data_IF_059409500829
#
_entry.id   IF_059409500829
#
_cell.length_a   1.000
_cell.length_b   1.000
_cell.length_c   1.000
_cell.angle_alpha   90.00
_cell.angle_beta   90.00
_cell.angle_gamma   90.00
#
_symmetry.space_group_name_H-M   'P 1'
#
loop_
_entity.id
_entity.type
_entity.pdbx_description
1 polymer ?
#
# COMPACT_ATOMS: atom_id res chain seq x y z
N UNK A 1 -12.81 73.30 41.98
CA UNK A 1 -13.06 73.86 40.82
C UNK A 1 -13.41 72.74 39.47
N UNK A 2 -14.51 72.35 39.28
CA UNK A 2 -15.26 73.20 38.12
C UNK A 2 -14.66 72.54 36.65
N UNK A 3 -15.23 71.87 36.34
CA UNK A 3 -14.94 72.03 34.23
C UNK A 3 -14.14 70.78 33.78
N UNK A 4 -15.31 69.72 33.60
CA UNK A 4 -15.27 69.31 32.10
C UNK A 4 -15.72 70.14 31.15
N UNK A 5 -15.80 70.00 29.62
CA UNK A 5 -15.79 69.06 28.91
C UNK A 5 -14.62 69.10 27.65
N UNK A 6 -14.49 67.77 27.01
CA UNK A 6 -14.93 67.38 25.33
C UNK A 6 -14.54 66.01 25.07
N UNK A 7 -15.46 65.20 24.12
CA UNK A 7 -15.54 64.49 23.01
C UNK A 7 -14.58 64.29 22.26
N UNK A 8 -13.78 63.10 21.88
CA UNK A 8 -13.56 62.47 20.67
C UNK A 8 -13.42 60.88 21.12
N UNK A 9 -14.15 59.64 20.59
CA UNK A 9 -13.43 58.31 19.72
C UNK A 9 -12.51 57.78 20.85
N UNK A 10 -13.24 56.92 21.53
CA UNK A 10 -12.56 55.32 21.76
C UNK A 10 -13.97 54.38 21.10
N UNK A 11 -13.49 54.00 20.01
CA UNK A 11 -14.36 52.77 19.60
C UNK A 11 -13.47 51.94 18.54
N UNK A 12 -12.41 51.46 18.78
CA UNK A 12 -11.51 50.41 17.99
C UNK A 12 -10.81 49.98 18.60
N UNK A 13 -10.97 49.14 19.60
CA UNK A 13 -9.63 48.45 19.85
C UNK A 13 -10.58 47.15 20.88
N UNK A 14 -11.52 46.79 20.25
CA UNK A 14 -12.41 45.80 20.35
C UNK A 14 -12.71 44.37 19.27
N UNK A 15 -12.34 44.93 18.04
CA UNK A 15 -12.45 44.26 16.85
C UNK A 15 -11.55 43.65 15.86
N UNK A 16 -10.49 43.71 16.87
CA UNK A 16 -9.31 42.98 15.82
C UNK A 16 -8.61 41.74 16.58
N UNK A 17 -9.73 41.23 17.15
CA UNK A 17 -8.70 39.71 17.80
C UNK A 17 -10.16 38.79 17.86
N UNK A 18 -11.32 39.33 16.95
CA UNK A 18 -12.27 37.92 16.61
C UNK A 18 -12.21 37.84 14.58
N UNK A 19 -11.48 38.20 14.36
CA UNK A 19 -10.93 37.54 13.04
C UNK A 19 -9.79 37.05 12.47
N UNK A 20 -9.65 36.51 13.41
CA UNK A 20 -8.28 35.69 13.34
C UNK A 20 -8.51 34.19 13.67
N UNK A 21 -9.90 33.83 13.94
CA UNK A 21 -10.29 32.05 14.30
C UNK A 21 -11.54 31.49 13.55
N UNK A 22 -11.57 32.06 12.10
CA UNK A 22 -12.19 31.63 11.15
C UNK A 22 -11.50 30.89 10.11
N UNK A 23 -10.27 30.41 9.83
CA UNK A 23 -9.01 29.69 9.50
C UNK A 23 -7.93 29.15 9.97
N UNK A 24 -9.02 28.85 10.81
CA UNK A 24 -8.11 27.05 11.56
C UNK A 24 -8.72 25.74 11.25
N UNK A 25 -8.72 25.51 10.04
CA UNK A 25 -8.56 24.17 9.95
C UNK A 25 -7.55 23.13 10.22
N UNK A 26 -7.87 22.37 11.81
CA UNK A 26 -6.95 22.11 12.46
C UNK A 26 -5.93 21.38 11.65
N UNK A 27 -4.51 21.28 11.93
CA UNK A 27 -3.39 21.07 10.90
C UNK A 27 -3.74 19.14 11.78
N UNK A 28 -4.26 18.80 11.26
CA UNK A 28 -4.69 17.22 11.22
C UNK A 28 -3.17 16.70 10.72
N UNK A 29 -2.78 15.70 11.85
CA UNK A 29 -1.55 14.90 11.12
C UNK A 29 -2.06 14.46 9.89
N UNK A 30 -1.41 14.63 8.74
CA UNK A 30 -2.16 13.51 7.52
C UNK A 30 -1.80 12.27 7.90
N UNK A 31 -2.87 11.72 7.83
CA UNK A 31 -2.86 10.05 7.98
C UNK A 31 -2.17 9.49 7.02
N UNK A 32 -0.59 8.60 7.02
CA UNK A 32 0.07 8.54 5.99
C UNK A 32 -0.11 7.82 5.27
N UNK A 33 -1.37 7.16 5.66
CA UNK A 33 -2.17 5.93 4.56
C UNK A 33 -2.39 6.70 3.30
N UNK A 34 -2.79 8.06 3.21
CA UNK A 34 -3.34 9.46 2.40
C UNK A 34 -2.47 9.98 1.40
N UNK A 35 -1.27 10.25 2.02
CA UNK A 35 0.22 10.74 1.84
C UNK A 35 1.22 9.69 1.11
N UNK A 36 0.99 8.02 1.53
CA UNK A 36 1.66 7.46 0.48
C UNK A 36 0.86 6.68 -0.53
N UNK A 37 1.65 7.42 -2.03
CA UNK A 37 1.15 6.98 -3.15
C UNK A 37 0.58 5.56 -3.45
N UNK A 38 0.64 4.96 -2.70
CA UNK A 38 0.64 3.66 -2.54
C UNK A 38 1.38 2.35 -2.90
N UNK A 39 1.26 1.52 -2.58
CA UNK A 39 2.29 0.62 -3.32
C UNK A 39 2.65 0.15 -4.57
N UNK A 40 1.69 0.14 -5.32
CA UNK A 40 1.43 -0.69 -6.26
C UNK A 40 1.89 0.27 -8.11
N UNK A 41 1.47 1.09 -8.27
CA UNK A 41 1.43 1.48 -9.49
C UNK A 41 2.41 2.19 -10.03
N UNK A 42 3.02 2.91 -9.02
CA UNK A 42 4.21 3.50 -9.63
C UNK A 42 5.68 3.28 -9.76
N UNK A 43 5.59 2.16 -8.36
CA UNK A 43 6.56 1.51 -7.58
C UNK A 43 7.27 0.20 -8.08
N UNK A 44 8.13 -0.50 -8.48
CA UNK A 44 8.67 -1.46 -8.78
C UNK A 44 9.20 -2.33 -7.62
N UNK A 45 8.33 -3.36 -7.12
CA UNK A 45 8.65 -4.15 -6.12
C UNK A 45 10.06 -4.75 -5.75
N UNK A 46 10.91 -4.22 -4.81
CA UNK A 46 12.17 -5.09 -4.78
C UNK A 46 11.74 -6.66 -4.34
N UNK A 47 11.52 -8.24 -5.26
CA UNK A 47 11.26 -9.22 -4.41
C UNK A 47 12.36 -10.13 -5.38
N UNK A 48 12.40 -11.36 -4.46
CA UNK A 48 13.02 -12.82 -5.20
C UNK A 48 11.96 -13.97 -5.41
N UNK A 49 10.77 -13.49 -4.79
CA UNK A 49 9.23 -14.70 -5.18
C UNK A 49 8.27 -13.75 -5.55
N UNK A 50 7.50 -14.26 -6.27
CA UNK A 50 6.01 -13.24 -6.55
C UNK A 50 4.98 -12.72 -5.32
N UNK A 51 5.66 -13.62 -3.80
CA UNK A 51 4.63 -13.81 -2.76
C UNK A 51 5.51 -12.31 -1.86
N UNK A 52 6.94 -12.05 -1.91
CA UNK A 52 7.09 -11.05 -1.24
C UNK A 52 7.34 -9.31 -1.99
N UNK A 53 7.25 -8.72 -1.33
CA UNK A 53 7.13 -7.11 -1.84
C UNK A 53 7.90 -6.50 -0.87
N UNK A 54 9.16 -5.83 -1.19
CA UNK A 54 10.07 -4.55 -0.10
C UNK A 54 9.50 -3.31 -1.23
N UNK A 55 8.79 -2.78 -0.98
CA UNK A 55 8.74 -1.12 -1.11
C UNK A 55 9.99 -0.16 -1.00
N UNK A 56 11.29 0.24 -2.60
CA UNK A 56 12.05 0.90 -2.08
C UNK A 56 12.06 2.00 -1.37
N UNK A 57 11.16 2.93 -1.27
CA UNK A 57 10.70 4.02 -0.89
C UNK A 57 10.53 4.17 0.59
N UNK A 58 9.38 3.22 1.09
CA UNK A 58 9.19 3.08 2.18
C UNK A 58 10.04 2.06 3.39
N UNK A 59 10.59 1.19 2.69
CA UNK A 59 10.93 -0.42 3.56
C UNK A 59 10.27 -0.84 3.98
N UNK A 60 8.94 -0.87 3.82
CA UNK A 60 7.86 -1.69 4.34
C UNK A 60 8.28 -2.95 3.35
N UNK A 61 7.60 -4.40 4.42
CA UNK A 61 7.77 -5.25 3.48
C UNK A 61 6.44 -5.99 3.44
N UNK A 62 6.07 -6.68 2.77
CA UNK A 62 4.09 -7.06 2.33
C UNK A 62 4.89 -8.89 1.87
N UNK A 63 3.82 -9.63 2.60
CA UNK A 63 3.93 -11.04 1.94
C UNK A 63 2.76 -11.26 1.52
N UNK A 64 2.65 -12.00 0.68
CA UNK A 64 1.04 -12.65 0.42
C UNK A 64 1.26 -14.28 -0.02
N UNK A 65 0.66 -14.86 0.54
CA UNK A 65 0.54 -16.02 0.65
C UNK A 65 -0.75 -16.75 0.05
N UNK A 66 -1.10 -17.58 -1.11
CA UNK A 66 -2.38 -18.15 -0.92
C UNK A 66 -2.30 -19.33 -0.38
N UNK A 67 -3.45 -20.08 0.61
CA UNK A 67 -3.75 -21.08 1.97
C UNK A 67 -4.90 -21.64 1.29
N UNK A 68 -5.52 -21.29 0.16
CA UNK A 68 -6.74 -21.71 -0.75
C UNK A 68 -6.68 -21.52 -1.81
N UNK A 69 -6.21 -21.96 -2.85
CA UNK A 69 -7.26 -21.48 -4.62
C UNK A 69 -8.04 -22.45 -5.17
N UNK A 70 -9.78 -21.97 -5.13
CA UNK A 70 -10.11 -22.52 -6.20
C UNK A 70 -10.66 -22.08 -7.88
N UNK A 71 -10.51 -22.25 -8.43
CA UNK A 71 -10.81 -21.85 -9.60
C UNK A 71 -12.20 -21.42 -10.47
N UNK A 72 -12.22 -20.40 -11.03
CA UNK A 72 -13.65 -20.01 -11.20
C UNK A 72 -13.44 -20.57 -12.77
N UNK A 73 -15.10 -20.39 -13.39
CA UNK A 73 -15.38 -20.15 -14.91
C UNK A 73 -15.53 -18.42 -14.56
N UNK A 74 -15.16 -17.78 -16.19
CA UNK A 74 -15.01 -16.10 -16.22
C UNK A 74 -14.62 -15.21 -15.35
N UNK A 75 -13.32 -15.68 -14.82
CA UNK A 75 -12.57 -14.96 -14.25
C UNK A 75 -12.15 -14.60 -13.00
N UNK A 76 -13.27 -14.93 -12.29
CA UNK A 76 -13.39 -14.53 -10.54
C UNK A 76 -12.69 -15.80 -10.17
N UNK A 77 -11.73 -16.22 -9.82
CA UNK A 77 -10.95 -17.44 -8.46
C UNK A 77 -11.16 -17.07 -7.62
N UNK A 78 -11.82 -17.99 -6.27
CA UNK A 78 -11.22 -17.72 -4.95
C UNK A 78 -10.15 -17.69 -5.05
N UNK A 79 -9.47 -16.74 -4.30
CA UNK A 79 -7.98 -17.25 -3.78
C UNK A 79 -8.26 -16.92 -1.64
N UNK A 80 -8.14 -17.70 -0.48
CA UNK A 80 -8.13 -17.06 0.67
C UNK A 80 -6.75 -16.64 0.81
N UNK A 81 -6.08 -15.88 0.82
CA UNK A 81 -4.88 -15.06 1.30
C UNK A 81 -4.90 -15.03 2.91
N UNK A 82 -3.55 -15.05 3.07
CA UNK A 82 -2.72 -14.54 4.20
C UNK A 82 -1.63 -13.63 3.69
N UNK A 83 -1.95 -12.73 3.77
CA UNK A 83 -1.09 -11.08 4.37
C UNK A 83 -0.30 -10.74 5.34
N UNK A 84 0.76 -10.84 5.38
CA UNK A 84 1.99 -9.77 5.52
C UNK A 84 1.77 -8.78 5.71
N UNK A 85 2.00 -7.41 6.48
CA UNK A 85 2.41 -6.01 6.52
C UNK A 85 3.09 -5.58 7.44
N UNK A 86 4.29 -5.40 7.41
CA UNK A 86 5.37 -4.47 8.22
C UNK A 86 4.82 -3.45 9.07
N UNK A 87 4.15 -2.57 7.98
CA UNK A 87 3.45 -1.52 8.43
C UNK A 87 2.40 -1.86 9.53
N UNK A 88 1.94 -2.60 9.69
CA UNK A 88 0.41 -2.14 10.32
C UNK A 88 1.53 -2.59 11.77
N UNK A 89 2.39 -3.31 12.28
CA UNK A 89 3.12 -3.54 13.97
C UNK A 89 4.25 -2.73 13.60
N UNK A 90 4.61 -1.79 12.92
CA UNK A 90 6.05 -0.78 13.04
C UNK A 90 5.45 0.82 13.06
N UNK A 91 4.20 1.00 12.03
CA UNK A 91 3.61 2.25 11.97
C UNK A 91 2.53 3.04 12.65
N UNK A 92 1.19 1.86 12.64
CA UNK A 92 0.09 2.10 13.55
C UNK A 92 0.26 1.50 15.00
N UNK A 93 -0.46 1.87 15.85
CA UNK A 93 -1.09 0.80 16.73
C UNK A 93 -0.93 -0.30 16.73
N UNK A 94 -0.31 -0.88 16.90
CA UNK A 94 -0.57 -2.63 16.63
C UNK A 94 -2.27 -3.13 16.35
N UNK A 95 -2.16 -3.37 15.21
CA UNK A 95 -3.38 -3.93 14.49
C UNK A 95 -3.46 -5.24 14.41
N UNK A 96 -4.17 -5.80 15.48
CA UNK A 96 -4.41 -7.35 15.50
C UNK A 96 -5.44 -7.54 14.52
N UNK A 97 -5.04 -8.47 13.23
CA UNK A 97 -5.25 -9.27 12.05
C UNK A 97 -5.93 -10.48 12.51
N UNK A 98 -6.45 -11.49 11.96
CA UNK A 98 -6.97 -12.78 12.29
C UNK A 98 -6.19 -13.77 12.61
N UNK A 99 -4.48 -12.96 12.25
CA UNK A 99 -3.78 -14.40 12.30
C UNK A 99 -2.60 -13.75 13.16
N UNK A 100 -3.06 -12.43 13.92
CA UNK A 100 -1.64 -11.99 15.04
C UNK A 100 -1.14 -11.30 14.71
N UNK A 101 -0.20 -10.27 15.35
CA UNK A 101 0.79 -9.48 14.42
C UNK A 101 0.69 -8.84 13.24
N UNK A 102 0.65 -8.05 12.64
CA UNK A 102 1.31 -7.92 10.84
C UNK A 102 0.43 -8.85 10.07
N UNK A 103 -0.04 -10.06 10.90
CA UNK A 103 -0.86 -11.10 9.39
C UNK A 103 -2.32 -10.76 9.63
N UNK A 104 -3.20 -10.91 8.75
CA UNK A 104 -4.65 -10.80 8.51
C UNK A 104 -5.28 -11.58 7.26
N UNK A 105 -6.35 -12.32 7.16
CA UNK A 105 -6.94 -12.71 6.44
C UNK A 105 -8.29 -11.87 5.92
N UNK A 106 -8.36 -11.57 4.70
CA UNK A 106 -9.26 -10.22 4.38
C UNK A 106 -9.59 -10.39 3.13
N UNK A 107 -10.76 -10.06 2.71
CA UNK A 107 -12.12 -9.83 1.26
C UNK A 107 -11.73 -8.72 0.92
N UNK A 108 -11.47 -7.46 1.83
CA UNK A 108 -11.00 -6.48 1.65
C UNK A 108 -11.62 -5.54 2.38
N UNK A 109 -11.24 -4.23 2.70
CA UNK A 109 -11.86 -3.40 3.66
C UNK A 109 -12.01 -1.82 3.41
N UNK A 110 -12.58 -0.93 3.92
CA UNK A 110 -12.73 0.50 3.42
C UNK A 110 -12.77 1.18 4.69
N UNK A 111 -12.20 2.36 4.76
CA UNK A 111 -12.49 3.21 5.89
C UNK A 111 -11.58 4.52 5.31
N UNK A 112 -12.44 4.90 5.41
CA UNK A 112 -12.57 6.83 4.84
C UNK A 112 -12.57 7.47 6.29
N UNK A 113 -11.69 8.53 5.65
CA UNK A 113 -11.02 10.30 6.73
C UNK A 113 -11.23 10.99 6.01
N UNK A 114 -12.27 11.53 6.09
CA UNK A 114 -12.60 13.08 5.28
C UNK A 114 -12.74 12.96 3.98
N UNK A 115 -12.05 13.38 2.80
CA UNK A 115 -12.01 13.71 1.58
C UNK A 115 -11.53 12.03 1.39
N UNK A 116 -11.14 11.57 1.63
CA UNK A 116 -9.74 10.17 1.55
C UNK A 116 -10.34 8.93 2.24
N UNK A 117 -10.51 7.99 1.44
CA UNK A 117 -11.06 6.59 1.85
C UNK A 117 -9.67 5.84 1.63
N UNK A 118 -8.85 4.87 2.26
CA UNK A 118 -8.47 3.97 2.56
C UNK A 118 -8.58 2.57 1.61
N UNK A 119 -8.60 1.68 0.81
CA UNK A 119 -9.04 0.92 0.35
C UNK A 119 -7.75 0.07 0.53
N UNK A 120 -8.46 -1.44 1.05
CA UNK A 120 -6.96 -2.78 0.91
C UNK A 120 -8.20 -3.69 0.38
N UNK A 121 -7.16 -4.59 -0.42
CA UNK A 121 -8.08 -5.60 -1.59
C UNK A 121 -7.34 -6.91 -0.59
N UNK A 122 -8.18 -8.05 -1.15
CA UNK A 122 -7.59 -9.08 -0.54
C UNK A 122 -6.17 -9.92 -0.42
N UNK A 123 -5.45 -9.64 -1.70
CA UNK A 123 -4.05 -9.83 -1.77
C UNK A 123 -3.22 -8.63 -0.94
N UNK A 124 -3.71 -7.89 -0.04
CA UNK A 124 -3.06 -6.88 1.11
C UNK A 124 -2.72 -5.81 -0.15
N UNK A 125 -3.14 -5.72 -0.97
CA UNK A 125 -2.86 -4.16 -1.93
C UNK A 125 -4.07 -3.02 -1.18
N UNK A 126 -3.45 -2.22 -1.14
CA UNK A 126 -3.75 -0.87 -0.82
C UNK A 126 -3.86 0.54 -1.87
N UNK A 127 -4.84 1.05 -1.80
CA UNK A 127 -5.02 2.08 -2.79
C UNK A 127 -5.77 3.35 -2.16
N UNK A 128 -5.35 4.56 -2.02
CA UNK A 128 -6.26 5.67 -1.71
C UNK A 128 -7.06 6.21 -2.49
N UNK A 129 -8.39 6.26 -2.14
CA UNK A 129 -9.45 7.24 -2.97
C UNK A 129 -9.37 8.30 -2.71
N UNK A 130 -9.85 9.55 -3.59
CA UNK A 130 -10.35 10.73 -3.00
C UNK A 130 -11.96 11.51 -3.54
N UNK A 131 -12.39 12.25 -3.15
CA UNK A 131 -13.87 12.11 -3.66
C UNK A 131 -13.62 12.77 -4.78
N UNK A 132 -14.76 12.81 -5.61
CA UNK A 132 -14.83 12.79 -7.34
C UNK A 132 -15.29 14.00 -7.19
N UNK A 133 -15.53 15.00 -6.11
CA UNK A 133 -16.51 16.45 -6.19
C UNK A 133 -16.52 16.47 -4.53
N UNK A 134 -16.18 17.82 -4.31
CA UNK A 134 -17.04 18.45 -2.87
C UNK A 134 -18.72 17.76 -2.68
N UNK A 135 -18.75 17.16 -1.32
CA UNK A 135 -20.23 16.63 -0.67
C UNK A 135 -20.79 15.61 -1.46
N UNK A 136 -20.04 15.06 -2.66
CA UNK A 136 -20.32 14.01 -3.43
C UNK A 136 -19.88 12.50 -2.81
N UNK A 137 -20.78 11.64 -3.14
CA UNK A 137 -20.53 10.33 -1.95
C UNK A 137 -19.56 9.05 -3.27
N UNK A 138 -19.10 9.69 -4.26
CA UNK A 138 -18.05 8.73 -5.19
C UNK A 138 -16.73 9.57 -4.84
N UNK A 139 -16.00 8.01 -4.77
CA UNK A 139 -14.44 8.64 -4.62
C UNK A 139 -13.47 7.97 -5.91
N UNK A 140 -12.73 8.10 -6.46
CA UNK A 140 -11.89 7.89 -7.05
C UNK A 140 -10.31 7.46 -6.64
N UNK A 141 -9.03 6.00 -7.38
CA UNK A 141 -8.21 6.26 -7.14
C UNK A 141 -7.40 6.74 -8.33
N UNK A 142 -6.36 6.91 -8.19
CA UNK A 142 -5.48 6.76 -9.26
C UNK A 142 -4.97 5.84 -10.40
N UNK A 143 -5.59 4.49 -9.88
CA UNK A 143 -6.02 3.46 -10.35
C UNK A 143 -7.62 3.41 -11.43
N UNK A 144 -7.82 4.81 -10.88
CA UNK A 144 -9.36 5.13 -11.37
C UNK A 144 -10.55 3.39 -10.83
N UNK A 145 -9.94 3.29 -9.79
CA UNK A 145 -11.27 2.27 -9.30
C UNK A 145 -12.32 3.50 -8.97
N UNK A 146 -13.60 2.90 -8.48
CA UNK A 146 -14.89 3.95 -8.51
C UNK A 146 -15.44 3.28 -7.29
N UNK A 147 -15.20 4.15 -6.03
CA UNK A 147 -15.89 4.24 -4.63
C UNK A 147 -17.18 4.51 -4.96
N UNK A 148 -18.52 4.26 -4.15
CA UNK A 148 -19.86 5.01 -3.92
C UNK A 148 -19.52 4.42 -2.49
N UNK A 149 -19.73 4.94 -1.77
CA UNK A 149 -19.92 5.30 0.08
C UNK A 149 -21.07 6.68 0.17
N UNK A 150 -22.24 6.08 0.02
CA UNK A 150 -23.46 6.85 0.90
C UNK A 150 -23.91 6.96 1.93
N UNK A 151 -24.46 7.93 2.54
CA UNK A 151 -25.26 7.53 4.03
C UNK A 151 -25.87 6.59 4.10
N UNK A 152 -25.88 5.70 4.75
CA UNK A 152 -26.64 4.49 5.20
C UNK A 152 -26.59 3.11 4.42
N UNK A 153 -26.60 3.28 2.63
CA UNK A 153 -26.22 2.04 2.39
C UNK A 153 -24.84 1.75 2.47
N UNK A 154 -24.44 0.30 2.09
CA UNK A 154 -23.33 -0.15 1.94
C UNK A 154 -22.06 0.38 0.89
N UNK A 155 -20.71 0.59 1.06
CA UNK A 155 -19.49 0.81 0.14
C UNK A 155 -19.95 0.07 -0.86
N UNK A 156 -19.66 0.20 -1.94
CA UNK A 156 -19.52 -0.51 -3.13
C UNK A 156 -18.00 0.50 -4.06
N UNK A 157 -17.29 -1.01 -4.31
CA UNK A 157 -16.21 -0.50 -4.84
C UNK A 157 -15.98 -1.18 -6.37
N UNK A 158 -15.61 -0.45 -7.15
CA UNK A 158 -15.92 -1.44 -8.86
C UNK A 158 -14.61 -0.84 -9.33
N UNK A 159 -13.55 -2.20 -9.30
CA UNK A 159 -12.71 -1.91 -10.22
C UNK A 159 -12.38 -2.03 -11.58
N UNK A 160 -11.37 -1.80 -12.25
CA UNK A 160 -11.18 -1.60 -13.69
C UNK A 160 -11.21 -2.28 -14.74
N UNK A 161 -11.11 -4.18 -13.50
CA UNK A 161 -11.33 -4.89 -14.74
C UNK A 161 -12.44 -5.45 -14.73
N UNK A 162 -13.83 -4.64 -13.92
CA UNK A 162 -15.18 -5.03 -13.72
C UNK A 162 -15.39 -5.77 -12.52
N UNK A 163 -14.18 -6.06 -11.87
CA UNK A 163 -15.01 -6.28 -10.68
C UNK A 163 -15.81 -5.23 -9.54
N UNK A 164 -16.65 -5.75 -9.14
CA UNK A 164 -17.52 -5.10 -7.94
C UNK A 164 -17.31 -5.68 -6.51
N UNK A 165 -16.70 -4.72 -5.20
CA UNK A 165 -17.05 -5.50 -4.16
C UNK A 165 -18.10 -4.67 -3.53
N UNK A 166 -18.91 -5.12 -2.84
CA UNK A 166 -19.81 -4.56 -1.85
C UNK A 166 -18.88 -4.53 -0.04
N UNK A 167 -19.32 -3.73 0.77
CA UNK A 167 -18.66 -3.84 2.02
C UNK A 167 -20.15 -4.09 2.92
N UNK A 168 -20.41 -4.81 3.24
CA UNK A 168 -21.69 -4.98 4.00
C UNK A 168 -21.88 -5.35 5.48
N UNK A 169 -20.16 -5.49 5.81
CA UNK A 169 -20.49 -5.43 7.40
C UNK A 169 -19.04 -4.23 8.26
N UNK A 170 -19.70 -3.39 9.20
CA UNK A 170 -19.39 -2.49 9.57
C UNK A 170 -18.28 -3.36 10.88
N UNK A 171 -17.64 -2.24 11.01
CA UNK A 171 -16.08 -2.67 12.07
C UNK A 171 -15.86 -1.29 12.64
N UNK A 172 -14.74 -1.61 13.53
CA UNK A 172 -13.89 -0.57 13.98
C UNK A 172 -12.74 0.05 13.18
N UNK A 173 -12.82 -0.95 11.83
CA UNK A 173 -11.63 -0.51 11.04
C UNK A 173 -12.28 0.07 9.89
N UNK A 174 -13.55 0.17 9.91
CA UNK A 174 -13.96 0.57 8.74
C UNK A 174 -15.48 -0.73 7.88
N UNK A 175 -15.46 -0.64 7.06
CA UNK A 175 -16.37 -1.46 5.89
C UNK A 175 -15.90 -2.89 5.73
N UNK A 176 -16.42 -4.04 5.54
CA UNK A 176 -15.31 -4.89 5.36
C UNK A 176 -16.32 -6.07 3.88
N UNK A 177 -15.62 -6.09 3.01
CA UNK A 177 -16.22 -6.75 1.96
C UNK A 177 -17.08 -7.84 2.75
N UNK A 178 -18.41 -8.34 1.68
CA UNK A 178 -19.47 -9.39 2.06
C UNK A 178 -19.84 -9.71 0.55
N UNK A 179 -19.52 -9.22 -0.61
CA UNK A 179 -19.54 -9.62 -2.00
C UNK A 179 -18.85 -9.04 -2.57
N UNK A 180 -18.13 -10.35 -3.58
CA UNK A 180 -17.14 -9.90 -4.45
C UNK A 180 -18.01 -10.69 -6.08
N UNK A 181 -17.68 -9.56 -6.79
CA UNK A 181 -19.10 -10.47 -7.97
C UNK A 181 -17.88 -9.87 -9.53
N UNK A 182 -18.24 -11.02 -10.24
CA UNK A 182 -17.51 -10.53 -11.77
C UNK A 182 -17.84 -11.46 -12.69
N UNK A 183 -18.91 -11.18 -13.60
CA UNK A 183 -19.72 -11.34 -14.31
C UNK A 183 -20.77 -12.35 -13.53
N UNK A 184 -20.95 -13.86 -14.04
CA UNK A 184 -21.75 -14.56 -13.37
C UNK A 184 -21.41 -15.07 -11.90
N UNK A 185 -19.86 -14.74 -11.45
CA UNK A 185 -19.71 -15.72 -10.45
C UNK A 185 -19.34 -14.49 -9.10
N UNK A 186 -20.00 -15.54 -8.00
CA UNK A 186 -19.83 -14.19 -6.31
C UNK A 186 -19.11 -15.37 -5.21
N UNK A 187 -18.33 -14.52 -4.77
CA UNK A 187 -17.66 -14.58 -3.63
C UNK A 187 -18.38 -13.89 -2.56
N UNK A 188 -19.46 -14.57 -1.35
CA UNK A 188 -19.88 -13.92 0.12
C UNK A 188 -19.27 -14.52 0.78
N UNK A 189 -19.17 -13.60 1.67
CA UNK A 189 -18.12 -13.56 2.99
C UNK A 189 -19.31 -13.20 4.12
N UNK A 190 -19.73 -14.16 5.00
CA UNK A 190 -20.60 -13.82 6.01
C UNK A 190 -19.57 -13.48 7.67
N UNK A 191 -20.14 -12.96 8.27
CA UNK A 191 -19.38 -12.33 9.85
C UNK A 191 -19.90 -12.62 10.69
N UNK A 192 -18.94 -13.15 11.95
CA UNK A 192 -19.68 -13.25 13.34
C UNK A 192 -18.81 -11.73 13.87
N UNK A 193 -19.64 -10.39 13.90
CA UNK A 193 -18.54 -9.45 14.12
C UNK A 193 -17.44 -9.28 13.33
N UNK A 194 -16.68 -8.57 13.42
CA UNK A 194 -15.27 -8.73 12.58
C UNK A 194 -14.75 -10.04 12.32
N UNK A 195 -15.20 -10.94 12.36
CA UNK A 195 -14.24 -12.49 12.18
C UNK A 195 -15.03 -13.08 11.20
N UNK A 196 -14.34 -13.82 9.82
CA UNK A 196 -15.06 -14.20 9.35
C UNK A 196 -15.50 -15.81 8.94
N UNK A 197 -17.04 -15.81 9.19
CA UNK A 197 -17.44 -17.43 9.37
C UNK A 197 -17.40 -17.94 8.16
N UNK A 198 -18.52 -17.73 7.26
CA UNK A 198 -17.82 -18.71 6.36
C UNK A 198 -18.17 -17.72 4.97
N UNK A 199 -17.10 -18.43 4.06
CA UNK A 199 -17.09 -17.84 2.69
C UNK A 199 -18.00 -18.60 1.46
N UNK A 200 -18.56 -18.53 0.65
CA UNK A 200 -19.51 -18.59 -0.27
C UNK A 200 -19.08 -18.70 -1.76
N UNK A 201 -18.28 -19.78 -2.14
CA UNK A 201 -18.08 -19.42 -3.49
C UNK A 201 -18.86 -20.27 -4.90
N UNK A 202 -19.68 -18.75 -5.50
CA UNK A 202 -20.23 -19.51 -6.28
C UNK A 202 -20.03 -19.33 -8.05
N UNK A 203 -19.80 -20.19 -8.60
CA UNK A 203 -19.05 -20.36 -10.18
C UNK A 203 -19.59 -21.58 -10.72
N UNK A 204 -20.02 -21.65 -12.05
CA UNK A 204 -20.05 -22.29 -12.78
C UNK A 204 -21.70 -23.08 -12.87
N UNK A 205 -22.79 -22.30 -12.31
CA UNK A 205 -23.80 -22.97 -11.43
C UNK A 205 -23.68 -23.86 -10.06
N UNK A 206 -22.34 -24.13 -9.64
CA UNK A 206 -22.19 -24.87 -8.53
C UNK A 206 -21.93 -24.22 -7.19
N UNK A 207 -21.96 -24.09 -6.04
CA UNK A 207 -21.40 -23.04 -4.89
C UNK A 207 -20.46 -24.38 -3.83
N UNK A 208 -19.66 -23.47 -3.32
CA UNK A 208 -18.50 -24.40 -2.40
C UNK A 208 -18.61 -23.10 -1.07
N UNK A 209 -19.02 -23.76 -0.24
CA UNK A 209 -18.72 -23.20 1.37
C UNK A 209 -17.68 -23.84 2.26
N UNK A 210 -16.45 -22.88 2.31
CA UNK A 210 -15.87 -22.60 3.18
C UNK A 210 -15.85 -22.02 4.56
N UNK A 211 -15.21 -23.22 5.70
CA UNK A 211 -15.91 -22.28 6.94
C UNK A 211 -14.36 -22.33 7.80
N UNK A 212 -15.00 -21.09 8.99
CA UNK A 212 -13.60 -20.57 9.26
C UNK A 212 -13.72 -20.61 10.71
N UNK A 213 -12.84 -21.30 11.60
CA UNK A 213 -13.01 -21.59 13.04
C UNK A 213 -12.18 -21.17 14.07
N UNK A 214 -12.28 -19.75 14.59
CA UNK A 214 -11.57 -19.50 15.56
C UNK A 214 -11.99 -20.18 17.00
N UNK A 215 -10.13 -19.23 17.86
CA UNK A 215 -10.42 -19.96 19.40
C UNK A 215 -11.47 -19.39 20.16
N UNK A 216 -11.86 -20.03 21.09
CA UNK A 216 -13.11 -19.54 21.93
C UNK A 216 -12.87 -18.82 23.01
N UNK A 217 -11.20 -18.78 23.08
CA UNK A 217 -10.74 -18.21 24.52
C UNK A 217 -9.38 -17.68 23.62
N UNK A 218 -8.79 -16.46 24.47
CA UNK A 218 -7.11 -15.42 24.67
C UNK A 218 -7.82 -14.51 23.59
N UNK A 219 -7.23 -14.21 22.38
CA UNK A 219 -7.22 -13.31 21.25
C UNK A 219 -8.44 -13.63 20.67
N UNK A 220 -8.77 -15.19 20.41
CA UNK A 220 -9.63 -15.35 19.86
C UNK A 220 -9.16 -15.52 18.15
N UNK A 221 -8.29 -15.90 17.88
CA UNK A 221 -7.23 -15.98 16.56
C UNK A 221 -7.91 -17.20 15.83
N UNK A 222 -7.97 -17.33 14.39
CA UNK A 222 -8.74 -18.15 13.33
C UNK A 222 -7.45 -19.76 13.18
N UNK A 223 -8.10 -20.38 14.12
CA UNK A 223 -7.50 -21.78 14.01
C UNK A 223 -7.44 -22.62 13.26
N UNK A 224 -8.52 -22.54 12.09
CA UNK A 224 -8.30 -23.61 10.88
C UNK A 224 -9.43 -23.03 10.03
N UNK A 225 -9.48 -23.86 8.58
CA UNK A 225 -10.24 -23.05 7.68
C UNK A 225 -10.59 -24.47 7.13
N UNK A 226 -11.46 -25.39 7.20
CA UNK A 226 -12.13 -26.28 6.19
C UNK A 226 -13.55 -26.37 4.99
N UNK A 227 -13.00 -27.00 4.28
CA UNK A 227 -13.94 -27.05 2.98
C UNK A 227 -14.20 -28.16 2.56
N UNK A 228 -15.09 -28.80 1.48
CA UNK A 228 -15.05 -30.17 0.76
C UNK A 228 -15.69 -31.28 1.72
N UNK A 229 -15.47 -32.35 0.79
CA UNK A 229 -15.79 -33.66 1.19
C UNK A 229 -15.15 -34.77 0.81
N UNK A 230 -14.70 -35.83 1.40
CA UNK A 230 -14.51 -35.56 2.80
C UNK A 230 -13.32 -34.17 3.22
N UNK A 231 -13.51 -33.56 4.47
CA UNK A 231 -13.17 -32.26 4.72
C UNK A 231 -11.86 -31.59 4.93
N UNK A 232 -10.88 -31.23 4.17
CA UNK A 232 -9.79 -30.62 3.84
C UNK A 232 -9.74 -29.40 4.34
N UNK A 233 -9.09 -29.57 5.33
CA UNK A 233 -8.26 -28.02 6.39
C UNK A 233 -6.93 -28.07 6.20
N UNK A 234 -6.80 -26.13 6.56
CA UNK A 234 -5.54 -25.67 6.92
C UNK A 234 -5.64 -25.12 8.30
N UNK A 235 -4.19 -25.84 8.88
CA UNK A 235 -4.28 -25.36 10.84
C UNK A 235 -3.30 -24.27 10.91
N UNK A 236 -3.64 -23.15 11.91
CA UNK A 236 -3.31 -22.29 11.91
C UNK A 236 -1.96 -22.87 13.63
N UNK A 237 -0.73 -22.77 13.68
CA UNK A 237 0.07 -22.83 14.85
C UNK A 237 0.48 -21.28 15.17
N UNK A 238 0.20 -20.93 16.87
CA UNK A 238 0.49 -19.79 17.30
C UNK A 238 1.70 -19.80 18.52
N UNK A 239 1.86 -18.62 18.84
CA UNK A 239 3.33 -18.40 19.96
C UNK A 239 2.27 -18.61 21.17
N UNK A 240 3.25 -18.78 22.46
CA UNK A 240 3.07 -19.57 22.89
C UNK A 240 2.11 -18.21 24.07
N UNK A 241 2.44 -16.69 24.14
CA UNK A 241 1.66 -15.97 24.04
C UNK A 241 0.55 -15.41 22.81
N UNK A 242 0.56 -16.04 22.22
CA UNK A 242 -0.55 -16.23 21.58
C UNK A 242 -0.85 -14.54 20.15
N UNK A 243 0.51 -14.19 19.96
CA UNK A 243 0.59 -12.88 19.31
C UNK A 243 0.67 -12.40 18.23
N UNK A 244 1.01 -14.06 17.66
CA UNK A 244 1.38 -14.21 16.01
C UNK A 244 1.34 -15.92 15.66
N UNK A 245 0.82 -15.87 14.25
CA UNK A 245 0.98 -17.17 14.37
C UNK A 245 2.48 -17.69 13.54
N UNK A 246 3.18 -19.11 14.35
CA UNK A 246 4.25 -19.49 14.12
C UNK A 246 4.21 -20.73 12.85
N UNK A 247 3.07 -21.13 12.30
CA UNK A 247 2.81 -22.06 11.02
C UNK A 247 2.05 -22.28 10.77
N UNK A 248 1.73 -23.04 9.59
CA UNK A 248 0.45 -22.95 8.87
C UNK A 248 0.57 -24.25 8.06
N UNK A 249 -0.43 -25.31 8.32
CA UNK A 249 -0.03 -26.45 7.41
C UNK A 249 -0.92 -26.77 6.55
N UNK A 250 -0.34 -27.01 5.69
CA UNK A 250 -1.72 -27.00 4.37
C UNK A 250 -2.20 -28.78 4.18
N UNK A 251 -3.50 -28.73 3.52
CA UNK A 251 -3.71 -30.21 3.35
C UNK A 251 -2.64 -30.99 2.27
N UNK A 252 -2.19 -32.06 2.90
CA UNK A 252 -0.86 -32.66 2.37
C UNK A 252 0.59 -33.08 3.49
N UNK A 253 0.89 -32.02 4.28
CA UNK A 253 1.61 -32.25 5.42
C UNK A 253 2.82 -30.63 5.29
N UNK A 254 2.50 -30.14 4.00
CA UNK A 254 3.45 -28.98 3.51
C UNK A 254 3.11 -27.75 4.87
N UNK A 255 4.01 -27.31 5.28
CA UNK A 255 4.26 -26.45 6.43
C UNK A 255 5.20 -25.37 6.28
N UNK A 256 4.71 -24.28 6.55
CA UNK A 256 5.09 -22.97 6.46
C UNK A 256 5.60 -22.95 7.72
N UNK A 257 6.90 -21.72 8.09
CA UNK A 257 6.65 -21.77 9.69
C UNK A 257 6.97 -20.47 9.52
N UNK A 258 7.26 -19.71 10.63
CA UNK A 258 7.44 -18.28 11.20
C UNK A 258 8.23 -18.12 12.55
N UNK A 259 8.81 -17.30 12.29
CA UNK A 259 9.64 -16.79 13.87
C UNK A 259 9.72 -15.33 13.91
N UNK A 260 9.64 -14.77 14.93
CA UNK A 260 9.49 -13.29 15.19
C UNK A 260 10.80 -12.67 16.05
N UNK A 261 10.83 -11.30 15.75
CA UNK A 261 11.71 -10.74 16.93
C UNK A 261 11.07 -9.48 17.64
N UNK A 262 10.84 -9.09 19.28
CA UNK A 262 10.66 -7.91 19.45
C UNK A 262 12.03 -6.94 19.46
N UNK A 263 11.25 -5.82 18.74
CA UNK A 263 12.13 -4.47 18.28
C UNK A 263 11.61 -3.44 19.11
N UNK A 264 12.30 -2.74 19.24
CA UNK A 264 11.86 -1.02 19.86
C UNK A 264 11.72 -0.61 18.51
N UNK A 265 10.64 -0.01 18.29
CA UNK A 265 10.41 1.00 16.50
C UNK A 265 9.28 1.93 17.36
N UNK A 266 9.92 3.30 16.79
CA UNK A 266 9.06 4.38 17.06
C UNK A 266 8.79 4.60 18.35
N UNK A 267 9.65 4.13 19.63
CA UNK A 267 9.58 4.28 21.14
C UNK A 267 8.16 3.13 21.41
N UNK A 268 8.01 1.99 20.21
CA UNK A 268 7.09 0.77 20.61
C UNK A 268 7.72 -0.27 20.67
N UNK A 269 7.42 -1.77 21.30
CA UNK A 269 7.98 -2.79 21.38
C UNK A 269 7.19 -3.51 20.15
N UNK A 270 7.87 -3.66 19.07
CA UNK A 270 6.83 -4.16 18.05
C UNK A 270 7.58 -5.62 18.15
N UNK A 271 6.61 -6.39 17.91
CA UNK A 271 6.58 -7.82 17.19
C UNK A 271 6.56 -8.23 15.93
N UNK A 272 7.97 -8.20 15.67
CA UNK A 272 7.93 -8.08 14.10
C UNK A 272 8.63 -8.98 13.69
N UNK A 273 7.89 -9.90 12.50
CA UNK A 273 8.56 -10.92 11.62
C UNK A 273 10.18 -11.27 11.43
N UNK A 274 10.69 -11.94 11.66
CA UNK A 274 12.22 -12.07 11.75
C UNK A 274 12.56 -13.48 10.46
N UNK A 275 11.63 -14.27 10.71
CA UNK A 275 12.34 -15.36 9.38
C UNK A 275 11.04 -15.72 9.26
N UNK A 276 10.49 -16.40 7.42
CA UNK A 276 9.64 -17.47 7.09
C UNK A 276 10.54 -18.49 6.22
N UNK A 277 9.84 -19.92 6.88
CA UNK A 277 10.31 -20.90 6.25
C UNK A 277 9.49 -21.56 5.28
N UNK A 278 9.64 -21.84 4.10
CA UNK A 278 8.64 -22.17 3.24
C UNK A 278 8.75 -23.86 3.11
N UNK A 279 8.04 -24.80 2.99
CA UNK A 279 7.53 -25.94 3.06
C UNK A 279 8.69 -26.61 2.73
N UNK A 280 9.08 -26.30 1.73
CA UNK A 280 10.31 -27.20 0.99
C UNK A 280 12.01 -26.90 1.42
N UNK A 281 11.63 -26.05 3.29
CA UNK A 281 13.29 -25.80 3.40
C UNK A 281 13.92 -24.25 3.21
N UNK A 282 13.21 -23.95 2.55
CA UNK A 282 13.98 -22.89 2.06
C UNK A 282 13.59 -21.57 3.03
N UNK A 283 14.60 -20.47 3.40
CA UNK A 283 14.16 -19.95 4.66
C UNK A 283 14.92 -18.25 4.19
N UNK A 284 13.78 -17.28 4.17
CA UNK A 284 14.15 -15.59 4.50
C UNK A 284 14.09 -15.27 5.55
N UNK A 285 15.12 -14.77 5.84
CA UNK A 285 15.84 -13.94 7.30
C UNK A 285 15.39 -12.46 7.47
N UNK A 286 14.66 -11.57 8.04
CA UNK A 286 14.53 -10.46 7.57
C UNK A 286 15.29 -9.65 8.70
N UNK A 287 15.98 -8.06 8.70
CA UNK A 287 16.54 -7.62 9.72
C UNK A 287 15.94 -6.35 9.16
N UNK A 288 15.09 -5.86 11.00
CA UNK A 288 14.58 -4.24 10.29
C UNK A 288 15.51 -3.54 10.96
N UNK A 289 15.36 -1.75 10.90
CA UNK A 289 16.07 -1.09 11.22
C UNK A 289 15.12 0.08 11.23
N UNK A 290 15.49 1.47 11.96
CA UNK A 290 14.32 2.51 12.17
C UNK A 290 14.58 3.77 10.80
N UNK A 291 13.90 4.04 9.80
CA UNK A 291 14.28 5.19 9.04
C UNK A 291 12.92 6.69 9.33
N UNK A 292 13.76 7.31 9.39
CA UNK A 292 12.96 8.65 9.59
C UNK A 292 13.06 9.70 8.45
N UNK A 293 11.98 10.20 8.13
CA UNK A 293 11.26 10.97 6.96
C UNK A 293 10.78 11.99 7.57
N UNK A 294 11.07 13.44 6.48
CA UNK A 294 10.35 14.72 7.08
C UNK A 294 8.55 14.06 6.96
N UNK A 295 8.02 14.94 7.80
CA UNK A 295 6.47 14.62 7.90
C UNK A 295 5.67 16.13 7.84
N UNK A 296 6.04 17.18 7.63
CA UNK A 296 5.28 18.70 7.89
C UNK A 296 7.30 18.80 8.40
N UNK A 297 6.66 19.76 9.37
CA UNK A 297 7.72 20.17 10.72
C UNK A 297 8.14 19.54 11.64
N UNK A 298 7.95 17.68 11.49
CA UNK A 298 8.49 16.76 12.07
C UNK A 298 8.60 15.40 11.48
N UNK A 299 9.33 15.11 12.31
CA UNK A 299 10.43 13.05 11.45
C UNK A 299 9.08 12.64 12.03
N UNK A 300 8.64 11.63 10.63
CA UNK A 300 8.35 10.55 11.40
C UNK A 300 9.09 9.09 10.84
N UNK A 301 9.00 8.28 12.27
CA UNK A 301 10.19 7.06 12.41
C UNK A 301 9.42 5.95 11.97
N UNK A 302 9.46 5.23 11.00
CA UNK A 302 8.76 3.67 10.30
C UNK A 302 10.24 2.82 10.81
N UNK A 303 9.42 1.40 10.55
CA UNK A 303 10.32 0.70 10.61
C UNK A 303 10.22 0.00 9.43
N UNK A 304 11.40 0.22 8.92
CA UNK A 304 11.57 -0.56 7.43
C UNK A 304 13.01 -1.89 7.39
N UNK A 305 12.78 -2.51 6.49
CA UNK A 305 13.81 -4.15 6.03
C UNK A 305 15.61 -3.21 6.09
N UNK A 306 16.08 -3.61 6.75
CA UNK A 306 17.61 -3.34 6.41
C UNK A 306 18.33 -4.24 6.32
N UNK A 307 17.64 -5.30 6.17
CA UNK A 307 18.75 -6.88 5.80
C UNK A 307 17.55 -7.48 5.34
N UNK A 308 17.80 -8.39 4.01
CA UNK A 308 17.30 -9.67 4.22
C UNK A 308 18.59 -11.02 3.53
N UNK A 309 18.16 -12.01 4.12
CA UNK A 309 18.89 -13.44 4.19
C UNK A 309 18.06 -14.26 3.34
N UNK A 310 18.50 -15.13 2.45
CA UNK A 310 17.88 -15.78 1.72
C UNK A 310 18.92 -17.14 2.04
N UNK A 311 18.66 -18.37 2.46
CA UNK A 311 19.37 -19.65 2.90
C UNK A 311 18.35 -21.13 2.87
N UNK A 312 19.00 -21.84 3.78
CA UNK A 312 17.87 -23.29 3.85
C UNK A 312 18.36 -24.23 2.40
N UNK A 313 17.24 -25.22 2.42
CA UNK A 313 17.71 -26.68 1.20
C UNK A 313 18.15 -26.07 0.01
N UNK A 314 18.78 -26.57 -0.43
CA UNK A 314 19.56 -26.02 -1.98
C UNK A 314 19.65 -24.95 -2.30
N UNK A 315 19.43 -23.71 -1.53
CA UNK A 315 19.26 -22.36 -1.68
C UNK A 315 21.47 -22.24 -1.30
N UNK A 316 21.66 -21.21 -2.26
CA UNK A 316 22.88 -20.45 -2.11
C UNK A 316 22.66 -19.48 -1.05
N UNK A 317 23.46 -19.53 -0.15
CA UNK A 317 23.14 -18.25 0.69
C UNK A 317 23.60 -16.70 -0.03
N UNK A 318 22.49 -15.75 0.22
CA UNK A 318 22.87 -14.29 -0.35
C UNK A 318 21.92 -13.55 0.82
N UNK A 319 22.76 -12.89 0.94
CA UNK A 319 22.19 -11.13 1.50
C UNK A 319 22.06 -10.03 1.34
N UNK A 320 20.83 -9.47 1.17
CA UNK A 320 20.40 -8.17 0.72
C UNK A 320 20.85 -7.52 2.16
N UNK A 321 21.62 -6.17 1.63
CA UNK A 321 21.48 -4.92 2.64
C UNK A 321 20.73 -3.74 2.10
N UNK A 322 19.94 -3.18 2.71
CA UNK A 322 19.27 -1.88 2.17
C UNK A 322 19.52 -0.46 3.20
N UNK A 323 19.59 0.43 2.60
CA UNK A 323 20.02 1.44 3.30
C UNK A 323 19.27 2.70 2.61
N UNK A 324 18.19 3.37 3.92
CA UNK A 324 17.78 4.09 3.48
C UNK A 324 17.70 5.83 3.79
N UNK A 325 17.58 6.85 2.77
CA UNK A 325 18.41 8.44 3.17
C UNK A 325 17.14 9.21 2.39
N UNK A 326 16.58 9.99 3.54
CA UNK A 326 16.18 11.32 3.13
C UNK A 326 17.53 12.21 2.79
N UNK A 327 17.81 12.11 1.07
CA UNK A 327 18.97 13.20 0.69
C UNK A 327 18.45 14.81 0.46
N UNK A 328 19.23 15.73 0.45
CA UNK A 328 18.84 16.97 -0.10
C UNK A 328 18.64 17.37 -1.45
N UNK A 329 17.10 17.35 -1.77
CA UNK A 329 17.02 17.32 -3.20
C UNK A 329 15.87 15.89 -3.75
N UNK A 330 16.20 14.85 -3.01
CA UNK A 330 15.46 13.32 -3.31
C UNK A 330 15.63 12.50 -1.74
N UNK A 331 14.76 11.40 -2.18
CA UNK A 331 15.02 10.50 -1.08
C UNK A 331 15.92 9.19 -1.79
N UNK A 332 16.52 8.33 -1.31
CA UNK A 332 17.30 7.43 -1.64
C UNK A 332 17.06 5.94 -0.96
N UNK A 333 17.51 5.30 -1.70
CA UNK A 333 17.39 3.68 -1.16
C UNK A 333 18.77 3.13 -1.69
N UNK A 334 20.11 2.54 -1.05
CA UNK A 334 20.98 1.52 -1.91
C UNK A 334 20.89 0.28 -1.39
N UNK A 335 20.61 -0.53 -2.20
CA UNK A 335 20.46 -1.85 -1.94
C UNK A 335 22.39 -2.47 -2.66
N UNK A 336 22.92 -3.29 -0.96
CA UNK A 336 23.97 -4.07 -1.92
C UNK A 336 23.12 -6.08 -1.87
N UNK A 337 23.54 -6.26 -3.26
CA UNK A 337 23.20 -7.59 -3.01
C UNK A 337 24.39 -8.52 -3.37
N UNK A 338 23.84 -10.00 -2.70
CA UNK A 338 24.78 -11.14 -2.44
C UNK A 338 25.97 -11.40 -3.66
N UNK A 339 25.82 -10.91 -5.22
CA UNK A 339 26.57 -11.07 -6.55
C UNK A 339 27.54 -9.92 -5.98
N UNK A 340 27.73 -8.88 -5.21
CA UNK A 340 28.40 -7.59 -5.17
C UNK A 340 27.70 -6.23 -6.23
N UNK A 341 26.56 -6.29 -6.58
CA UNK A 341 26.00 -5.41 -6.86
C UNK A 341 25.57 -4.53 -5.73
N UNK A 342 25.24 -3.49 -6.22
CA UNK A 342 24.43 -2.21 -5.55
C UNK A 342 23.87 -1.43 -6.88
N UNK A 343 22.08 -1.55 -6.31
CA UNK A 343 21.38 -1.10 -6.54
C UNK A 343 20.60 0.15 -5.75
N UNK A 344 20.94 1.27 -6.73
CA UNK A 344 20.24 2.60 -6.00
C UNK A 344 19.00 3.06 -6.65
N UNK A 345 18.06 3.44 -5.87
CA UNK A 345 16.89 4.58 -6.12
C UNK A 345 17.16 5.69 -6.13
N UNK A 346 16.43 6.54 -6.43
CA UNK A 346 16.12 7.91 -6.08
C UNK A 346 14.82 8.14 -6.09
N UNK A 347 14.12 9.23 -5.30
CA UNK A 347 12.48 9.01 -5.46
C UNK A 347 12.44 10.70 -5.27
N UNK A 348 11.59 11.29 -5.77
CA UNK A 348 11.00 12.34 -5.07
C UNK A 348 10.88 12.82 -3.27
N UNK A 349 11.02 13.26 -3.03
CA UNK A 349 10.83 13.32 -1.51
C UNK A 349 10.64 14.37 -0.79
N UNK A 350 11.01 14.49 0.73
CA UNK A 350 10.73 15.75 1.39
C UNK A 350 11.82 17.02 1.24
N UNK A 351 13.23 16.24 0.91
CA UNK A 351 14.03 17.34 0.39
C UNK A 351 13.96 18.04 -1.12
N UNK A 352 13.07 17.09 -2.02
CA UNK A 352 12.83 17.46 -3.16
C UNK A 352 12.05 18.75 -3.60
N UNK A 353 12.67 19.25 -4.76
CA UNK A 353 12.00 20.73 -5.37
C UNK A 353 10.47 20.61 -5.75
N UNK A 354 9.68 21.26 -5.53
CA UNK A 354 8.45 21.23 -6.37
C UNK A 354 8.18 22.53 -6.64
N UNK A 355 7.40 22.60 -8.14
CA UNK A 355 7.21 23.45 -8.82
C UNK A 355 5.16 23.65 -8.68
N UNK A 356 5.17 24.71 -9.12
CA UNK A 356 3.66 24.87 -8.41
C UNK A 356 3.03 23.62 -9.28
N UNK A 357 1.72 22.91 -8.87
CA UNK A 357 1.19 22.02 -9.70
C UNK A 357 2.03 20.82 -9.51
N UNK A 358 3.20 20.63 -9.01
CA UNK A 358 4.36 19.30 -9.16
C UNK A 358 4.11 18.30 -7.68
N UNK A 359 3.03 18.15 -7.16
CA UNK A 359 2.86 17.55 -5.81
C UNK A 359 2.86 15.75 -5.90
N UNK A 360 1.76 16.14 -7.39
CA UNK A 360 1.95 14.58 -8.02
C UNK A 360 2.77 13.29 -8.00
N UNK A 361 3.89 14.00 -8.41
CA UNK A 361 5.56 13.59 -8.07
C UNK A 361 5.84 12.78 -6.74
N UNK A 362 5.41 13.24 -5.23
CA UNK A 362 5.78 13.15 -3.96
C UNK A 362 5.57 11.27 -4.21
N UNK A 363 6.95 10.88 -4.17
CA UNK A 363 7.26 9.45 -4.13
C UNK A 363 7.74 8.93 -5.34
N UNK A 364 7.34 9.46 -6.22
CA UNK A 364 8.34 8.86 -7.40
C UNK A 364 9.49 8.43 -7.57
N UNK A 365 9.50 7.49 -8.30
CA UNK A 365 11.10 7.10 -8.95
C UNK A 365 11.48 8.05 -9.52
N UNK A 366 12.80 8.87 -9.74
CA UNK A 366 13.13 9.56 -10.23
C UNK A 366 14.45 8.92 -11.42
N UNK A 367 15.08 8.15 -10.90
CA UNK A 367 16.30 6.88 -11.41
C UNK A 367 16.68 5.51 -10.31
N UNK A 368 17.03 4.98 -11.52
CA UNK A 368 17.25 3.32 -11.11
C UNK A 368 18.91 3.39 -11.27
N UNK A 369 19.65 3.38 -10.46
CA UNK A 369 21.76 2.98 -10.88
C UNK A 369 21.65 1.67 -10.18
N UNK A 370 22.15 0.82 -11.52
CA UNK A 370 22.60 -0.69 -11.20
C UNK A 370 24.75 -0.67 -11.64
N UNK A 371 24.95 -0.82 -10.25
CA UNK A 371 26.54 -0.98 -10.32
C UNK A 371 27.28 -2.29 -9.73
N UNK A 372 28.46 -2.46 -10.22
CA UNK A 372 29.03 -3.50 -9.90
C UNK A 372 30.75 -3.37 -9.79
N UNK A 373 30.91 -3.16 -8.28
CA UNK A 373 32.35 -2.58 -7.89
C UNK A 373 31.92 -0.77 -8.59
N UNK A 374 33.04 -0.26 -8.96
CA UNK A 374 32.98 1.07 -9.80
C UNK A 374 32.63 1.21 -11.48
N UNK A 375 31.88 0.26 -12.13
CA UNK A 375 31.38 0.10 -13.56
C UNK A 375 29.53 0.53 -12.73
N UNK A 376 28.91 1.13 -13.64
CA UNK A 376 27.67 1.05 -14.29
C UNK A 376 27.20 0.28 -15.20
N UNK A 377 26.60 -0.83 -14.31
CA UNK A 377 26.05 -1.92 -15.30
C UNK A 377 24.73 -1.14 -16.20
N UNK A 378 23.89 -0.51 -15.33
CA UNK A 378 22.49 0.15 -15.76
C UNK A 378 22.05 1.46 -15.45
N UNK A 379 21.96 2.51 -16.13
CA UNK A 379 21.59 3.22 -15.22
C UNK A 379 19.90 3.82 -15.92
N UNK A 380 18.78 3.80 -15.41
CA UNK A 380 17.62 4.24 -15.63
C UNK A 380 17.15 5.21 -15.18
N UNK A 381 16.57 6.54 -16.48
CA UNK A 381 16.21 7.44 -15.80
C UNK A 381 14.55 7.68 -16.30
N UNK A 382 13.57 7.82 -15.42
CA UNK A 382 12.32 8.50 -15.45
C UNK A 382 11.37 10.08 -15.71
N UNK A 383 11.00 10.30 -16.60
CA UNK A 383 10.40 11.50 -16.57
C UNK A 383 9.06 11.65 -16.41
N UNK A 384 8.24 11.68 -15.30
CA UNK A 384 6.76 11.55 -15.08
C UNK A 384 6.26 13.30 -15.50
N UNK A 385 4.84 12.92 -16.00
CA UNK A 385 4.08 13.94 -16.07
C UNK A 385 2.57 13.77 -15.19
N UNK A 386 1.69 14.77 -15.82
CA UNK A 386 0.32 14.36 -14.70
C UNK A 386 -0.69 14.31 -16.24
N UNK A 387 -1.75 13.68 -16.06
CA UNK A 387 -2.85 13.55 -16.68
C UNK A 387 -3.65 14.98 -16.80
N UNK A 388 -3.81 15.81 -18.30
CA UNK A 388 -4.26 17.09 -17.84
C UNK A 388 -5.23 17.58 -17.22
N UNK A 389 -6.01 16.48 -17.11
CA UNK A 389 -7.39 16.68 -16.45
C UNK A 389 -7.11 16.02 -14.62
N UNK A 390 -7.57 17.01 -13.61
CA UNK A 390 -7.50 16.28 -12.62
C UNK A 390 -8.59 15.17 -12.15
N UNK A 391 -8.99 14.14 -11.55
CA UNK A 391 -9.54 13.29 -11.26
C UNK A 391 -10.47 13.65 -10.02
N UNK A 392 -10.09 14.58 -9.69
CA UNK A 392 -10.99 15.26 -8.60
C UNK A 392 -10.59 16.63 -8.01
N UNK A 393 -11.53 17.80 -8.00
CA UNK A 393 -11.11 19.12 -7.68
C UNK A 393 -10.19 19.37 -6.12
N UNK A 394 -10.58 18.29 -5.22
CA UNK A 394 -9.81 18.22 -4.24
C UNK A 394 -8.04 18.49 -4.07
N UNK A 395 -7.61 19.44 -3.67
CA UNK A 395 -6.34 19.47 -3.72
C UNK A 395 -5.95 18.49 -3.12
N UNK A 396 -4.61 18.48 -3.15
CA UNK A 396 -3.72 16.88 -3.14
C UNK A 396 -2.44 18.01 -2.50
N UNK A 397 -1.86 17.63 -1.05
CA UNK A 397 -1.27 18.93 -0.13
C UNK A 397 -0.49 17.65 1.01
N UNK A 398 0.81 17.76 0.04
CA UNK A 398 2.48 16.70 1.05
C UNK A 398 2.25 18.03 2.11
N UNK A 399 1.86 17.60 3.15
CA UNK A 399 2.27 18.91 4.47
C UNK A 399 3.56 19.60 4.89
N UNK A 400 3.24 21.07 4.73
CA UNK A 400 4.74 21.69 4.01
C UNK A 400 5.35 22.03 2.75
N UNK A 401 5.17 21.23 2.21
CA UNK A 401 6.19 20.64 1.10
C UNK A 401 5.78 21.68 -0.17
N UNK A 402 4.54 21.02 -0.51
CA UNK A 402 3.83 21.66 -1.62
C UNK A 402 2.34 21.05 -1.59
N UNK A 403 1.84 22.20 -2.24
CA UNK A 403 -0.09 21.78 -2.65
C UNK A 403 -0.43 22.16 -3.94
N UNK A 404 -1.50 21.07 -4.64
CA UNK A 404 -1.74 21.32 -5.93
C UNK A 404 -3.09 21.45 -6.04
N UNK A 405 -3.50 22.70 -5.77
CA UNK A 405 -4.63 23.90 -5.29
C UNK A 405 -5.68 23.29 -6.73
N UNK A 406 -5.22 22.73 -7.66
CA UNK A 406 -6.03 22.44 -8.74
C UNK A 406 -6.74 21.51 -9.17
N UNK A 407 -6.28 20.49 -8.03
CA UNK A 407 -7.06 19.19 -7.91
C UNK A 407 -5.91 17.95 -7.66
N UNK A 408 -6.19 16.52 -7.51
CA UNK A 408 -5.46 15.53 -7.06
C UNK A 408 -5.61 14.99 -8.63
N UNK A 409 -4.60 14.44 -9.01
CA UNK A 409 -3.94 14.61 -10.66
C UNK A 409 -3.37 12.78 -10.60
N UNK A 410 -3.50 11.95 -11.23
CA UNK A 410 -2.81 11.04 -11.65
C UNK A 410 -1.28 11.25 -12.67
N UNK A 411 -0.21 10.44 -11.89
CA UNK A 411 0.85 11.01 -12.33
C UNK A 411 1.00 9.68 -13.61
N UNK A 412 1.98 9.85 -14.74
CA UNK A 412 1.61 8.92 -15.75
C UNK A 412 3.38 9.54 -16.54
N UNK A 413 3.88 8.51 -16.39
CA UNK A 413 5.41 8.22 -16.75
C UNK A 413 5.25 8.64 -18.46
N UNK A 414 6.20 9.58 -19.01
CA UNK A 414 6.36 9.85 -20.28
C UNK A 414 7.29 9.39 -21.23
N UNK A 415 8.60 9.43 -20.24
CA UNK A 415 9.77 8.72 -20.47
C UNK A 415 10.64 7.97 -19.82
N UNK A 416 10.98 6.73 -20.00
CA UNK A 416 11.87 5.79 -19.54
C UNK A 416 13.27 6.00 -20.59
N UNK A 417 14.40 5.85 -19.71
CA UNK A 417 15.46 6.04 -20.21
C UNK A 417 16.61 5.14 -19.77
N UNK A 418 17.32 4.25 -20.37
CA UNK A 418 17.85 3.05 -19.84
C UNK A 418 19.24 2.71 -20.77
N UNK A 419 20.16 3.45 -20.04
CA UNK A 419 21.95 3.42 -20.36
C UNK A 419 22.30 1.82 -19.71
N UNK A 420 22.80 1.67 -20.90
CA UNK A 420 23.50 -0.23 -20.49
C UNK A 420 24.74 -0.19 -21.82
N UNK A 421 25.96 -0.52 -21.24
CA UNK A 421 26.99 -0.59 -21.97
C UNK A 421 26.96 0.62 -22.84
N UNK A 422 27.32 1.62 -22.09
CA UNK A 422 27.57 3.03 -23.37
C UNK A 422 26.23 3.33 -24.15
N UNK A 423 25.52 2.52 -24.28
CA UNK A 423 24.29 2.68 -25.57
C UNK A 423 23.34 3.19 -24.59
N UNK A 424 22.02 4.22 -25.09
CA UNK A 424 21.02 4.86 -24.52
C UNK A 424 19.96 4.05 -25.40
N UNK A 425 18.34 3.42 -24.45
CA UNK A 425 17.40 2.76 -24.98
C UNK A 425 16.79 3.88 -24.40
N UNK A 426 15.48 3.98 -25.37
CA UNK A 426 14.62 5.51 -24.86
C UNK A 426 13.09 4.82 -25.26
N UNK A 427 12.45 5.01 -24.14
CA UNK A 427 10.80 4.72 -24.44
C UNK A 427 10.08 5.83 -24.17
N UNK A 428 9.03 6.25 -24.66
CA UNK A 428 9.00 7.68 -24.73
C UNK A 428 6.95 7.09 -24.68
N UNK A 429 6.43 7.76 -23.95
CA UNK A 429 4.92 7.69 -23.58
C UNK A 429 4.04 8.84 -24.07
N UNK A 430 3.11 9.21 -24.89
CA UNK A 430 2.37 10.10 -25.20
C UNK A 430 0.47 9.54 -25.47
N UNK A 431 0.20 10.89 -25.97
CA UNK A 431 -1.60 10.50 -26.65
C UNK A 431 -1.91 9.77 -25.36
N UNK A 432 -2.06 9.97 -23.79
CA UNK A 432 -2.65 9.41 -23.22
C UNK A 432 -4.22 10.01 -23.19
N UNK A 433 -5.25 8.23 -22.44
CA UNK A 433 -6.28 8.54 -22.93
C UNK A 433 -6.63 9.28 -21.39
N UNK A 434 -8.04 8.99 -21.13
CA UNK A 434 -8.61 9.67 -19.97
C UNK A 434 -8.35 8.75 -18.87
N UNK A 435 -7.59 7.64 -18.94
CA UNK A 435 -7.23 6.81 -17.74
C UNK A 435 -5.60 6.35 -17.29
N UNK A 436 -4.86 7.58 -18.12
CA UNK A 436 -3.63 7.40 -18.19
C UNK A 436 -2.73 6.06 -18.79
N UNK A 437 -3.72 5.82 -19.99
CA UNK A 437 -3.21 4.56 -20.54
C UNK A 437 -2.44 5.47 -21.82
N UNK A 438 -0.96 4.86 -22.45
CA UNK A 438 -0.03 5.37 -23.28
C UNK A 438 -1.06 4.97 -24.72
N UNK A 439 -1.84 6.03 -25.91
CA UNK A 439 -2.34 5.76 -27.34
C UNK A 439 -0.95 5.82 -28.00
N UNK A 440 0.35 6.11 -27.34
CA UNK A 440 1.39 6.37 -28.72
C UNK A 440 2.88 5.77 -27.32
N UNK A 441 3.53 4.93 -27.81
CA UNK A 441 4.83 4.14 -27.75
C UNK A 441 5.77 4.43 -28.56
N UNK A 442 6.62 5.01 -28.53
CA UNK A 442 7.72 5.19 -29.27
C UNK A 442 9.23 4.96 -28.87
N UNK A 443 9.70 3.87 -29.20
CA UNK A 443 10.94 3.30 -28.47
C UNK A 443 12.25 3.49 -29.35
N UNK A 444 13.04 3.69 -28.71
CA UNK A 444 14.74 4.18 -29.81
C UNK A 444 15.66 3.29 -29.06
N UNK A 445 16.55 3.29 -29.71
CA UNK A 445 17.95 2.40 -29.40
C UNK A 445 18.77 2.06 -30.47
N UNK A 446 19.28 0.81 -30.22
CA UNK A 446 19.69 0.29 -31.50
C UNK A 446 18.61 -0.11 -33.20
N UNK A 447 17.35 0.38 -32.74
CA UNK A 447 16.39 0.32 -33.72
C UNK A 447 15.06 1.03 -33.32
N UNK A 448 14.59 1.86 -33.80
CA UNK A 448 13.31 2.54 -33.39
C UNK A 448 12.08 2.34 -34.11
N UNK A 449 11.11 1.80 -33.03
CA UNK A 449 9.61 1.20 -33.34
C UNK A 449 8.55 2.61 -32.49
N UNK A 450 7.28 2.44 -33.42
CA UNK A 450 6.68 2.85 -32.77
C UNK A 450 4.96 2.63 -32.81
N UNK A 451 4.43 2.24 -31.95
CA UNK A 451 3.40 1.74 -31.82
C UNK A 451 2.20 2.45 -31.40
N UNK A 452 0.84 2.62 -32.02
CA UNK A 452 -0.37 3.26 -31.64
C UNK A 452 -1.07 2.47 -31.49
N UNK A 453 -1.56 2.54 -29.99
CA UNK A 453 -2.44 1.05 -29.28
C UNK A 453 -3.49 2.37 -29.59
N UNK A 454 -5.01 1.42 -30.16
CA UNK A 454 -6.27 2.25 -30.66
C UNK A 454 -7.04 1.62 -29.52
#
# INVERSE_FOLDING_TARGET
MMGLPCRISSLLLFALCTFFSLVSDPARAADENLVDPGQITFREPIADTSDEHIDPYTGHLDLTYTDLHLPGDGGLDLHIMRTYKSSRVTDTAMVDGKLGYGWDISFGRVKQDGNFVTIELQDGTTSTAVRETYGSSYFITKEFWKLYMPVGPFPVLQLTDGTTITFGQGSLQGFLATEIRKNNNTITISYDSDKINTVTYTAGGSSKTISFHYATSGRRHLQSITWGSPSRQITYGYAADDQAVTSVSLPGGDRWRYTYQQQAINLRSAYILRTVTTPWGGTVTYGFDTFARGNGVLLKTQGSVASKQLSGRGLVTGTWNYDYQEGSGYDETTINDPCGRTTTYQFYGYGSSYGSGECYKYGLTTSKVVTHGTSHEITTAYIWNKLTSPISPIAYTIPILCSDLAGTFVPVLTTETITRGGKQYTTSYSNFDAYGSPCTIAEQGSNSRTTTVS
#
